data_IF_152294658092
#
_entry.id   IF_152294658092
#
_cell.length_a   1.000
_cell.length_b   1.000
_cell.length_c   1.000
_cell.angle_alpha   90.00
_cell.angle_beta   90.00
_cell.angle_gamma   90.00
#
_symmetry.space_group_name_H-M   'P 1'
#
loop_
_entity.id
_entity.type
_entity.pdbx_description
1 polymer ?
#
# COMPACT_ATOMS: atom_id res chain seq x y z
N UNK A 1 -18.83 13.71 -29.27
CA UNK A 1 -19.32 13.02 -28.18
C UNK A 1 -17.73 11.90 -28.49
N UNK A 2 -16.48 11.88 -27.39
CA UNK A 2 -15.54 10.70 -27.64
C UNK A 2 -16.12 9.73 -27.28
N UNK A 3 -15.76 8.69 -27.52
CA UNK A 3 -16.56 7.29 -27.09
C UNK A 3 -14.78 7.02 -25.99
N UNK A 4 -15.32 5.96 -24.96
CA UNK A 4 -14.46 5.85 -24.05
C UNK A 4 -13.70 4.70 -24.87
N UNK A 5 -12.32 4.34 -25.39
CA UNK A 5 -11.86 3.49 -25.90
C UNK A 5 -11.28 3.02 -24.79
N UNK A 6 -11.38 1.95 -24.21
CA UNK A 6 -10.86 1.01 -23.47
C UNK A 6 -9.48 0.24 -23.36
N UNK A 7 -8.43 1.53 -23.22
CA UNK A 7 -7.06 0.78 -23.15
C UNK A 7 -6.14 0.94 -22.28
N UNK A 8 -5.20 -0.12 -21.99
CA UNK A 8 -4.78 -0.17 -20.62
C UNK A 8 -5.46 -0.20 -19.30
N UNK A 9 -5.01 -1.12 -18.49
CA UNK A 9 -5.66 -1.25 -17.66
C UNK A 9 -4.16 -1.17 -16.12
N UNK A 10 -5.27 -0.16 -14.54
CA UNK A 10 -3.95 -0.30 -13.69
C UNK A 10 -5.16 -1.20 -12.80
N UNK A 11 -4.09 -1.81 -12.23
CA UNK A 11 -4.92 -3.36 -11.61
C UNK A 11 -4.57 -3.15 -9.79
N UNK A 12 -5.16 -2.92 -9.27
CA UNK A 12 -5.02 -2.66 -7.71
C UNK A 12 -5.93 -3.95 -6.85
N UNK A 13 -5.02 -4.44 -6.03
CA UNK A 13 -5.76 -5.63 -4.84
C UNK A 13 -6.66 -4.94 -3.79
N UNK A 14 -6.55 -3.66 -3.64
CA UNK A 14 -7.23 -3.20 -2.26
C UNK A 14 -8.26 -1.92 -3.17
N UNK A 15 -9.37 -2.18 -2.34
CA UNK A 15 -10.74 -1.06 -2.98
C UNK A 15 -10.12 -0.49 -2.33
N UNK A 16 -9.63 0.42 -1.68
CA UNK A 16 -9.19 1.65 -0.93
C UNK A 16 -7.93 2.34 -1.87
N UNK A 17 -6.94 1.31 -1.94
CA UNK A 17 -5.66 1.56 -3.23
C UNK A 17 -6.72 2.27 -4.41
N UNK A 18 -7.54 1.33 -4.78
CA UNK A 18 -8.14 1.63 -5.80
C UNK A 18 -8.86 3.21 -5.97
N UNK A 19 -9.51 3.62 -4.94
CA UNK A 19 -10.49 4.67 -4.92
C UNK A 19 -9.65 5.64 -4.68
N UNK A 20 -8.54 5.51 -3.91
CA UNK A 20 -7.79 6.90 -3.88
C UNK A 20 -6.53 7.34 -5.35
N UNK A 21 -6.36 5.87 -5.59
CA UNK A 21 -5.69 5.89 -7.31
C UNK A 21 -6.93 6.97 -8.28
N UNK A 22 -7.63 6.33 -8.35
CA UNK A 22 -8.97 6.86 -9.32
C UNK A 22 -8.88 8.47 -9.09
N UNK A 23 -8.94 8.60 -7.36
CA UNK A 23 -9.46 10.32 -7.26
C UNK A 23 -8.00 11.08 -7.34
N UNK A 24 -7.17 10.52 -7.35
CA UNK A 24 -5.88 11.33 -7.80
C UNK A 24 -5.16 11.30 -9.08
N UNK A 25 -5.74 10.91 -9.98
CA UNK A 25 -5.85 10.37 -11.71
C UNK A 25 -6.79 11.82 -11.64
N UNK A 26 -8.05 11.54 -11.50
CA UNK A 26 -9.18 12.77 -11.69
C UNK A 26 -8.81 13.97 -11.20
N UNK A 27 -7.66 14.18 -9.92
CA UNK A 27 -7.38 15.41 -9.50
C UNK A 27 -6.29 16.12 -10.80
N UNK A 28 -5.23 15.17 -11.06
CA UNK A 28 -4.31 15.59 -12.07
C UNK A 28 -4.82 15.97 -13.79
N UNK A 29 -6.22 15.57 -13.55
CA UNK A 29 -6.98 16.12 -15.34
C UNK A 29 -7.42 14.76 -15.48
N UNK A 30 -6.52 13.24 -15.29
CA UNK A 30 -6.84 12.58 -16.14
C UNK A 30 -8.32 11.72 -15.45
N UNK A 31 -9.44 11.45 -16.91
CA UNK A 31 -10.66 11.21 -16.33
C UNK A 31 -10.41 9.35 -16.09
N UNK A 32 -10.21 8.90 -14.92
CA UNK A 32 -10.28 7.73 -14.21
C UNK A 32 -11.99 7.46 -14.01
N UNK A 33 -12.12 5.24 -14.79
CA UNK A 33 -13.49 5.17 -14.32
C UNK A 33 -13.08 3.95 -13.83
N UNK A 34 -13.61 3.21 -12.86
CA UNK A 34 -13.58 1.51 -12.31
C UNK A 34 -14.94 1.06 -12.50
N UNK A 35 -15.00 0.17 -13.65
CA UNK A 35 -16.01 -0.73 -13.71
C UNK A 35 -16.54 -1.62 -13.09
N UNK A 36 -15.89 -2.24 -12.17
CA UNK A 36 -15.51 -3.70 -11.30
C UNK A 36 -16.06 -2.60 -9.99
N UNK A 37 -15.95 -1.34 -10.00
CA UNK A 37 -16.35 -1.27 -8.22
C UNK A 37 -17.60 -1.51 -7.73
N UNK A 38 -18.72 -1.62 -8.29
CA UNK A 38 -19.69 -2.04 -7.61
C UNK A 38 -19.85 -3.24 -6.87
N UNK A 39 -19.35 -4.39 -7.98
CA UNK A 39 -18.92 -5.91 -7.47
C UNK A 39 -18.25 -6.20 -6.51
N UNK A 40 -17.33 -5.60 -6.80
CA UNK A 40 -16.12 -5.02 -5.26
C UNK A 40 -16.16 -5.06 -3.99
N UNK A 41 -17.37 -4.21 -3.65
CA UNK A 41 -18.62 -3.65 -2.75
C UNK A 41 -19.21 -4.73 -2.05
N UNK A 42 -19.67 -5.44 -3.26
CA UNK A 42 -20.67 -6.06 -3.03
C UNK A 42 -19.88 -7.58 -2.33
N UNK A 43 -19.06 -8.43 -2.84
CA UNK A 43 -18.29 -9.62 -1.87
C UNK A 43 -16.73 -9.25 -2.51
N UNK A 44 -15.71 -9.18 -1.38
CA UNK A 44 -14.77 -9.43 -1.27
C UNK A 44 -14.18 -10.37 -2.12
N UNK A 45 -14.55 -11.52 -2.01
CA UNK A 45 -14.36 -12.65 -2.58
C UNK A 45 -14.28 -12.78 -4.44
N UNK A 46 -15.05 -11.73 -4.62
CA UNK A 46 -15.04 -12.05 -6.29
C UNK A 46 -14.01 -10.75 -6.41
N UNK A 47 -13.10 -10.23 -6.16
CA UNK A 47 -11.89 -9.34 -6.38
C UNK A 47 -11.15 -10.36 -6.57
N UNK A 48 -11.08 -11.65 -6.32
CA UNK A 48 -9.74 -12.27 -5.98
C UNK A 48 -10.32 -13.17 -7.56
N UNK A 49 -11.19 -13.61 -7.61
CA UNK A 49 -11.96 -14.09 -8.91
C UNK A 49 -11.84 -13.17 -10.24
N UNK A 50 -11.71 -12.07 -9.99
CA UNK A 50 -11.80 -11.06 -10.99
C UNK A 50 -10.15 -10.57 -11.40
N UNK A 51 -9.06 -11.15 -11.02
CA UNK A 51 -7.71 -11.06 -11.03
C UNK A 51 -7.72 -8.71 -10.38
N UNK A 52 -8.51 -8.97 -9.22
CA UNK A 52 -7.81 -7.66 -9.21
C UNK A 52 -9.08 -6.31 -9.58
N UNK A 53 -8.89 -5.25 -9.04
CA UNK A 53 -9.72 -3.99 -9.32
C UNK A 53 -9.27 -2.92 -10.56
N UNK A 54 -10.03 -2.79 -11.43
CA UNK A 54 -9.51 -2.54 -12.72
C UNK A 54 -9.37 -0.81 -13.20
N UNK A 55 -8.61 0.33 -12.90
CA UNK A 55 -8.97 1.57 -13.51
C UNK A 55 -8.93 1.15 -14.90
N UNK A 56 -9.87 1.82 -15.48
CA UNK A 56 -9.90 2.36 -17.24
C UNK A 56 -9.50 4.19 -17.29
N UNK A 57 -8.60 4.37 -17.89
CA UNK A 57 -8.40 5.64 -18.47
C UNK A 57 -8.48 5.38 -19.88
N UNK A 58 -8.60 7.11 -20.11
CA UNK A 58 -8.98 7.54 -21.69
C UNK A 58 -7.21 6.95 -22.89
N UNK A 59 -7.56 6.66 -23.88
CA UNK A 59 -7.12 6.03 -24.75
C UNK A 59 -5.93 7.45 -25.12
N UNK A 60 -4.62 7.24 -25.05
CA UNK A 60 -3.43 8.24 -24.82
C UNK A 60 -2.74 9.48 -23.74
N UNK A 61 -3.85 8.65 -22.70
CA UNK A 61 -3.90 9.08 -21.66
C UNK A 61 -2.86 8.04 -20.68
N UNK A 62 -2.57 7.10 -20.73
CA UNK A 62 -1.85 5.80 -19.91
C UNK A 62 -0.63 5.85 -19.76
N UNK A 63 0.12 6.49 -20.33
CA UNK A 63 1.64 6.72 -20.28
C UNK A 63 1.94 7.60 -18.94
N UNK A 64 0.85 8.74 -19.09
CA UNK A 64 0.62 9.92 -17.96
C UNK A 64 0.53 9.44 -16.86
N UNK A 65 -0.60 8.78 -17.04
CA UNK A 65 -1.53 7.57 -15.56
C UNK A 65 -0.70 6.85 -14.75
N UNK A 66 0.08 5.96 -15.75
CA UNK A 66 1.33 5.20 -15.30
C UNK A 66 2.21 6.36 -14.51
N UNK A 67 2.72 6.92 -15.12
CA UNK A 67 3.60 7.61 -14.60
C UNK A 67 3.89 8.36 -13.19
N UNK A 68 1.73 9.61 -13.10
CA UNK A 68 1.82 10.05 -11.90
C UNK A 68 1.50 8.68 -10.97
N UNK A 69 0.75 7.67 -10.91
CA UNK A 69 0.70 6.37 -10.19
C UNK A 69 1.96 5.51 -9.56
N UNK A 70 3.15 6.05 -10.49
CA UNK A 70 4.32 5.28 -10.12
C UNK A 70 5.20 5.99 -9.50
N UNK A 71 5.49 7.31 -9.58
CA UNK A 71 5.66 8.51 -8.92
C UNK A 71 5.38 8.96 -7.49
N UNK A 72 4.46 8.15 -7.26
CA UNK A 72 3.61 8.38 -5.62
C UNK A 72 4.44 7.42 -5.13
N UNK A 73 5.09 7.65 -4.48
CA UNK A 73 6.24 6.32 -3.21
C UNK A 73 4.91 5.71 -2.61
N UNK A 74 4.73 4.51 -2.59
CA UNK A 74 3.73 3.87 -2.46
C UNK A 74 3.69 3.10 -0.94
N UNK A 75 4.44 4.08 0.19
CA UNK A 75 4.57 4.14 1.28
C UNK A 75 4.84 5.13 2.22
N UNK A 76 3.68 5.33 3.08
CA UNK A 76 3.94 6.14 4.57
C UNK A 76 5.06 5.52 5.39
N UNK A 77 6.92 5.86 4.96
CA UNK A 77 7.19 5.44 5.69
C UNK A 77 7.21 6.32 7.00
N UNK A 78 6.63 5.95 8.24
CA UNK A 78 7.17 7.01 9.42
C UNK A 78 8.49 7.52 9.73
N UNK A 79 8.88 8.89 9.47
CA UNK A 79 9.70 9.49 9.88
C UNK A 79 10.04 9.56 11.42
N UNK A 80 11.07 9.04 11.65
CA UNK A 80 11.51 8.74 13.77
C UNK A 80 12.81 10.05 13.52
N UNK A 81 12.78 11.50 13.91
CA UNK A 81 13.36 12.10 14.09
C UNK A 81 15.04 11.87 15.34
N UNK A 82 14.93 10.66 15.35
CA UNK A 82 15.87 10.29 16.33
C UNK A 82 16.74 9.23 16.06
N UNK A 83 16.27 8.18 14.82
CA UNK A 83 16.59 7.30 14.57
C UNK A 83 17.11 7.20 12.98
N UNK A 84 18.53 7.15 12.94
CA UNK A 84 18.89 6.60 11.36
C UNK A 84 19.27 5.34 11.22
N UNK A 85 18.95 4.92 9.56
CA UNK A 85 19.61 3.78 9.05
C UNK A 85 20.89 3.51 9.41
N UNK A 86 21.17 2.08 10.71
CA UNK A 86 22.69 1.96 10.56
C UNK A 86 23.48 1.64 8.60
N UNK A 87 23.36 1.65 8.07
CA UNK A 87 23.45 1.14 6.53
C UNK A 87 23.62 2.44 5.91
N UNK A 88 22.69 3.49 5.80
CA UNK A 88 22.26 4.60 4.58
C UNK A 88 21.91 5.86 5.50
N UNK A 89 22.16 5.96 6.78
CA UNK A 89 21.93 7.31 7.13
C UNK A 89 20.21 7.91 6.88
N UNK A 90 19.37 7.00 6.18
CA UNK A 90 18.22 7.83 5.86
C UNK A 90 16.63 7.49 7.18
N UNK A 91 16.34 7.92 7.79
CA UNK A 91 15.39 8.01 8.86
C UNK A 91 13.67 7.96 8.62
N UNK A 92 13.36 7.26 7.32
CA UNK A 92 12.40 6.26 6.88
C UNK A 92 12.16 5.39 7.06
N UNK A 93 11.19 4.68 8.16
CA UNK A 93 11.06 3.23 8.03
C UNK A 93 9.96 2.94 8.27
N UNK A 94 9.82 1.30 7.66
CA UNK A 94 8.13 0.46 7.84
C UNK A 94 7.96 -0.08 8.86
N UNK A 95 7.10 -0.49 9.99
CA UNK A 95 7.34 -1.38 11.04
C UNK A 95 7.26 -2.63 10.32
N UNK A 96 8.07 -3.69 10.47
CA UNK A 96 7.44 -5.40 10.35
C UNK A 96 6.58 -5.60 10.51
N UNK A 97 5.85 -6.06 10.65
CA UNK A 97 4.87 -7.46 11.85
C UNK A 97 4.29 -8.45 11.24
N UNK A 98 4.75 -8.98 12.04
CA UNK A 98 4.56 -10.73 11.87
C UNK A 98 3.23 -11.45 12.00
N UNK A 99 2.49 -11.39 11.51
CA UNK A 99 0.48 -11.40 11.34
C UNK A 99 0.45 -12.53 11.43
N UNK A 100 1.40 -13.54 10.57
CA UNK A 100 1.02 -15.05 10.23
C UNK A 100 1.52 -15.92 11.55
N UNK A 101 2.47 -16.47 12.50
CA UNK A 101 3.01 -17.03 13.65
C UNK A 101 1.86 -16.46 14.72
N UNK A 102 1.54 -15.43 15.11
CA UNK A 102 0.72 -15.28 16.29
C UNK A 102 -1.03 -15.40 15.91
N UNK A 103 -1.47 -15.37 14.38
CA UNK A 103 -2.35 -15.52 13.64
C UNK A 103 -2.85 -17.36 14.12
N UNK A 104 -1.38 -18.04 13.58
CA UNK A 104 -1.54 -19.35 14.03
C UNK A 104 -1.30 -20.33 15.02
N UNK A 105 -0.85 -19.92 16.37
CA UNK A 105 -1.06 -19.89 17.53
C UNK A 105 -2.07 -19.72 17.95
N UNK A 106 -2.56 -18.55 18.10
CA UNK A 106 -4.17 -18.30 18.15
C UNK A 106 -5.23 -19.45 18.01
N UNK A 107 -4.79 -19.68 16.78
CA UNK A 107 -5.26 -20.51 15.89
C UNK A 107 -5.58 -22.17 16.72
N UNK A 108 -4.69 -22.62 16.77
CA UNK A 108 -4.20 -23.86 17.43
C UNK A 108 -4.10 -24.04 18.90
N UNK A 109 -3.96 -22.98 19.44
CA UNK A 109 -3.66 -22.98 20.83
C UNK A 109 -4.70 -22.42 22.12
N UNK A 110 -5.65 -21.50 21.15
CA UNK A 110 -6.48 -20.80 21.86
C UNK A 110 -5.48 -19.71 22.79
N UNK A 111 -4.32 -18.84 23.05
CA UNK A 111 -3.73 -18.14 23.32
C UNK A 111 -3.14 -17.53 22.51
N UNK A 112 -3.25 -15.69 22.76
CA UNK A 112 -2.72 -15.10 21.85
C UNK A 112 -1.20 -14.67 22.67
N UNK A 113 -0.58 -15.30 22.02
CA UNK A 113 1.24 -15.12 22.44
C UNK A 113 1.42 -13.47 22.18
N UNK A 114 1.22 -12.29 22.81
CA UNK A 114 1.46 -11.49 22.61
C UNK A 114 3.29 -10.83 22.33
N UNK A 115 3.83 -11.50 21.23
CA UNK A 115 5.12 -11.22 20.81
C UNK A 115 4.98 -10.00 20.14
N UNK A 116 5.24 -9.12 20.84
CA UNK A 116 5.54 -7.46 20.06
C UNK A 116 6.81 -7.55 19.92
N UNK A 117 7.30 -7.82 18.69
CA UNK A 117 8.61 -8.05 18.01
C UNK A 117 8.19 -6.59 17.33
N UNK A 118 8.99 -5.53 18.00
CA UNK A 118 9.52 -4.35 16.66
C UNK A 118 10.74 -3.89 15.88
N UNK A 119 10.67 -5.10 15.27
CA UNK A 119 11.13 -4.62 13.88
C UNK A 119 10.70 -3.66 13.05
N UNK A 120 11.92 -3.03 12.28
CA UNK A 120 12.27 -1.87 11.99
C UNK A 120 12.83 -1.92 10.26
N UNK A 121 12.32 -1.84 9.21
CA UNK A 121 12.85 -2.08 7.96
C UNK A 121 12.54 -1.17 7.41
N UNK A 122 14.54 0.03 6.87
CA UNK A 122 14.41 0.77 6.55
C UNK A 122 13.57 0.99 4.67
N UNK A 123 13.13 2.65 4.54
CA UNK A 123 12.47 2.18 3.18
C UNK A 123 13.42 2.68 2.12
N UNK A 124 14.59 2.91 2.02
CA UNK A 124 15.45 3.07 1.16
C UNK A 124 16.43 2.06 0.85
N UNK A 125 17.29 1.49 1.94
CA UNK A 125 18.35 0.56 1.73
C UNK A 125 17.37 -1.35 2.12
N UNK A 126 16.23 -1.39 2.49
CA UNK A 126 15.19 -2.59 2.74
C UNK A 126 16.02 -3.31 4.32
N UNK A 127 17.28 -2.71 4.63
CA UNK A 127 17.46 -3.10 5.83
C UNK A 127 16.70 -3.45 6.94
N UNK A 128 16.99 -4.65 7.28
CA UNK A 128 16.16 -4.43 8.89
C UNK A 128 17.06 -4.42 10.43
N UNK A 129 16.37 -4.03 11.26
CA UNK A 129 17.13 -3.73 13.05
C UNK A 129 16.49 -3.53 13.70
N UNK A 130 16.94 -4.13 14.74
CA UNK A 130 16.02 -3.49 16.54
C UNK A 130 16.31 -2.38 16.54
N UNK A 131 15.57 -1.45 16.76
CA UNK A 131 15.90 -0.06 17.29
C UNK A 131 16.20 0.22 18.53
N UNK A 132 17.21 0.77 18.82
CA UNK A 132 17.08 0.85 20.34
C UNK A 132 15.93 1.52 21.41
N UNK A 133 15.71 0.91 22.36
CA UNK A 133 14.76 1.34 22.94
C UNK A 133 15.14 2.58 23.81
N UNK A 134 15.79 2.94 23.65
CA UNK A 134 15.78 4.41 24.73
C UNK A 134 16.01 5.24 23.86
N UNK A 135 15.57 5.44 22.35
CA UNK A 135 14.84 6.75 21.10
C UNK A 135 14.09 6.23 20.99
N UNK A 136 13.04 5.65 20.94
CA UNK A 136 11.81 5.47 20.40
C UNK A 136 10.21 6.02 21.34
N UNK A 137 10.57 6.46 22.58
CA UNK A 137 9.47 6.84 23.70
C UNK A 137 9.57 8.79 23.11
N UNK A 138 9.04 8.83 22.15
CA UNK A 138 8.40 9.93 21.79
C UNK A 138 7.11 9.45 21.59
N UNK A 139 6.51 9.60 22.69
CA UNK A 139 4.71 9.86 23.02
C UNK A 139 4.52 11.40 22.85
N UNK A 140 3.39 11.03 21.80
CA UNK A 140 2.29 12.41 21.44
C UNK A 140 1.37 12.19 20.42
#
# INVERSE_FOLDING_TARGET
MARPVTTSRLIFFDLEEAIVAQSFLQSNGIFATMPDRRYSMIDPLMRIGMGGIRISVPEGAEDDAARLIHGVDRRPGVEFDDTSCPRCGRNRFTRVKPLVLPMLLLLLYGSVVWWRTRRLRCVACKTEFKPDRRKLDVPE
#
